data_IF_045907339023
#
_entry.id   IF_045907339023
#
_cell.length_a   1.000
_cell.length_b   1.000
_cell.length_c   1.000
_cell.angle_alpha   90.00
_cell.angle_beta   90.00
_cell.angle_gamma   90.00
#
_symmetry.space_group_name_H-M   'P 1'
#
loop_
_entity.id
_entity.type
_entity.pdbx_description
1 polymer ?
#
# COMPACT_ATOMS: atom_id res chain seq x y z
N UNK A 1 -10.58 15.34 9.00
CA UNK A 1 -9.51 15.86 9.22
C UNK A 1 -8.41 16.24 8.52
N UNK A 2 -7.49 17.17 8.19
CA UNK A 2 -7.32 17.09 6.93
C UNK A 2 -5.80 15.97 6.55
N UNK A 3 -5.35 15.36 5.23
CA UNK A 3 -4.23 14.83 5.07
C UNK A 3 -3.94 15.69 3.88
N UNK A 4 -2.98 15.89 2.93
CA UNK A 4 -1.99 16.26 1.93
C UNK A 4 -1.29 17.52 1.39
N UNK A 5 0.03 17.22 1.40
CA UNK A 5 0.85 18.23 1.09
C UNK A 5 0.20 19.63 0.18
N UNK A 6 -0.09 20.59 0.70
CA UNK A 6 -0.43 21.68 -0.58
C UNK A 6 0.93 22.41 -0.37
N UNK A 7 1.30 22.56 -1.77
CA UNK A 7 2.46 23.80 -1.79
C UNK A 7 1.59 24.89 -2.17
N UNK A 8 1.70 26.05 -1.40
CA UNK A 8 1.77 27.35 -1.85
C UNK A 8 2.85 27.95 -2.60
N UNK A 9 2.14 28.29 -4.45
CA UNK A 9 2.96 29.08 -4.71
C UNK A 9 2.41 30.25 -5.09
N UNK A 10 2.43 31.63 -4.72
CA UNK A 10 2.08 32.78 -5.29
C UNK A 10 1.52 32.77 -6.82
N UNK A 11 0.35 33.49 -7.05
CA UNK A 11 -0.24 33.85 -8.31
C UNK A 11 -1.00 32.64 -9.54
N UNK A 12 -1.70 32.00 -8.87
CA UNK A 12 -2.44 31.20 -10.11
C UNK A 12 -2.67 29.92 -9.78
N UNK A 13 -3.17 29.09 -8.81
CA UNK A 13 -3.39 27.89 -8.28
C UNK A 13 -3.89 26.63 -8.98
N UNK A 14 -3.20 26.00 -9.07
CA UNK A 14 -3.07 24.23 -9.20
C UNK A 14 -2.70 23.57 -8.47
N UNK A 15 -3.25 22.39 -7.78
CA UNK A 15 -2.82 21.60 -6.70
C UNK A 15 -2.68 20.11 -7.56
N UNK A 16 -1.12 19.44 -7.44
CA UNK A 16 -1.33 17.80 -8.08
C UNK A 16 -1.33 17.25 -6.90
N UNK A 17 -2.37 16.70 -6.64
CA UNK A 17 -2.75 15.37 -5.86
C UNK A 17 -2.68 13.96 -6.78
N UNK A 18 -1.54 13.11 -5.92
CA UNK A 18 -1.82 11.80 -6.31
C UNK A 18 -2.23 10.75 -5.18
N UNK A 19 -2.98 9.60 -6.01
CA UNK A 19 -3.64 8.81 -5.42
C UNK A 19 -3.03 7.46 -5.62
N UNK A 20 -2.77 6.53 -5.00
CA UNK A 20 -2.37 5.11 -5.50
C UNK A 20 -3.98 4.42 -5.91
N UNK A 21 -3.92 4.14 -7.46
CA UNK A 21 -5.28 3.69 -8.13
C UNK A 21 -4.92 2.52 -8.51
N UNK A 22 -4.76 1.17 -8.54
CA UNK A 22 -4.87 -0.03 -9.64
C UNK A 22 -6.00 -0.42 -9.96
N UNK A 23 -6.18 -0.71 -11.08
CA UNK A 23 -7.04 -1.56 -12.16
C UNK A 23 -6.17 -2.09 -13.09
N UNK A 24 -6.57 -2.98 -13.47
CA UNK A 24 -5.86 -3.99 -14.52
C UNK A 24 -6.94 -4.98 -15.53
N UNK A 25 -6.85 -5.36 -16.86
CA UNK A 25 -7.83 -6.78 -17.17
C UNK A 25 -6.78 -8.08 -16.86
N UNK A 26 -7.82 -9.06 -16.99
CA UNK A 26 -6.91 -10.43 -16.77
C UNK A 26 -5.78 -10.56 -17.92
N UNK A 27 -4.68 -11.34 -17.52
CA UNK A 27 -3.69 -11.14 -18.51
C UNK A 27 -2.88 -12.77 -18.91
N UNK A 28 -2.89 -12.91 -20.06
CA UNK A 28 -3.54 -12.07 -21.45
C UNK A 28 -5.19 -11.57 -21.39
N UNK A 29 -5.30 -10.47 -21.65
CA UNK A 29 -6.56 -10.08 -21.95
C UNK A 29 -7.55 -10.73 -22.91
N UNK A 30 -8.66 -10.87 -23.05
CA UNK A 30 -9.72 -11.97 -23.52
C UNK A 30 -10.46 -11.24 -24.62
N UNK A 31 -10.24 -12.15 -25.66
CA UNK A 31 -10.92 -12.21 -27.21
C UNK A 31 -12.40 -11.34 -26.97
N UNK A 32 -12.87 -10.60 -27.77
CA UNK A 32 -13.97 -9.38 -28.14
C UNK A 32 -14.66 -9.07 -26.81
N UNK A 33 -13.67 -8.58 -25.68
CA UNK A 33 -13.35 -7.88 -24.38
C UNK A 33 -14.01 -6.40 -25.06
N UNK A 34 -14.75 -5.95 -24.15
CA UNK A 34 -15.25 -4.33 -24.54
C UNK A 34 -15.98 -3.98 -22.99
N UNK A 35 -14.48 -3.75 -22.46
CA UNK A 35 -14.17 -2.77 -20.63
C UNK A 35 -14.16 -1.39 -20.56
N UNK A 36 -14.65 -0.63 -19.92
CA UNK A 36 -14.76 0.74 -19.58
C UNK A 36 -14.58 1.07 -18.39
N UNK A 37 -13.49 1.10 -17.57
CA UNK A 37 -12.93 1.55 -15.97
C UNK A 37 -13.19 3.28 -16.34
N UNK A 38 -13.74 3.80 -15.08
CA UNK A 38 -14.11 4.96 -14.80
C UNK A 38 -13.33 5.39 -12.92
N UNK A 39 -12.31 6.39 -13.42
CA UNK A 39 -12.06 7.08 -12.77
C UNK A 39 -12.34 8.15 -12.06
N UNK A 40 -12.89 8.86 -10.88
CA UNK A 40 -13.53 9.56 -10.64
C UNK A 40 -12.45 10.50 -9.81
N UNK A 41 -12.12 12.07 -9.77
CA UNK A 41 -11.43 12.41 -8.50
C UNK A 41 -12.20 14.06 -8.26
N UNK A 42 -13.54 13.76 -7.12
CA UNK A 42 -14.69 14.42 -7.06
C UNK A 42 -13.75 16.37 -7.15
N UNK A 43 -14.14 17.22 -7.59
CA UNK A 43 -13.25 18.80 -7.53
C UNK A 43 -11.95 18.94 -8.26
N UNK A 44 -11.56 17.68 -9.32
CA UNK A 44 -10.44 17.75 -10.14
C UNK A 44 -11.07 18.85 -11.40
N UNK A 45 -10.24 19.89 -11.48
CA UNK A 45 -10.65 20.31 -12.94
C UNK A 45 -9.94 20.07 -13.91
N UNK A 46 -8.61 18.91 -13.53
CA UNK A 46 -8.13 18.41 -14.96
C UNK A 46 -7.62 16.80 -14.18
N UNK A 47 -7.57 15.75 -14.94
CA UNK A 47 -7.36 14.60 -14.16
C UNK A 47 -6.14 13.80 -15.53
N UNK A 48 -5.03 13.05 -14.90
CA UNK A 48 -4.75 11.88 -15.86
C UNK A 48 -4.25 10.72 -14.79
N UNK A 49 -4.22 9.64 -15.84
CA UNK A 49 -3.51 8.40 -14.72
C UNK A 49 -2.03 8.10 -15.48
N UNK A 50 -1.91 7.06 -14.88
CA UNK A 50 -0.32 6.67 -15.07
C UNK A 50 -0.42 5.44 -15.33
N UNK A 51 -0.17 4.68 -16.10
CA UNK A 51 0.63 3.19 -16.82
C UNK A 51 1.57 2.53 -16.27
N UNK A 52 1.34 1.90 -15.25
CA UNK A 52 2.64 1.25 -14.97
C UNK A 52 3.31 0.34 -16.52
N UNK A 53 2.32 -0.45 -16.90
CA UNK A 53 2.77 -0.56 -18.57
C UNK A 53 2.09 -0.75 -19.36
N UNK A 54 1.64 -0.92 -20.14
CA UNK A 54 0.85 -1.62 -21.48
C UNK A 54 1.16 -1.99 -22.67
N UNK A 55 0.42 -3.21 -23.15
CA UNK A 55 0.76 -4.25 -24.39
C UNK A 55 -0.22 -4.99 -24.81
N UNK A 56 -0.78 -4.67 -25.88
CA UNK A 56 -1.93 -4.56 -26.77
C UNK A 56 -1.13 -4.80 -28.08
N UNK A 57 -2.43 -5.62 -29.13
CA UNK A 57 -2.43 -5.31 -30.48
C UNK A 57 -3.03 -4.67 -30.92
N UNK A 58 -1.63 -3.71 -31.23
CA UNK A 58 -2.26 -2.28 -32.51
C UNK A 58 -2.95 -2.82 -33.62
N UNK A 59 -3.40 -1.80 -33.74
CA UNK A 59 -4.57 -1.24 -35.06
C UNK A 59 -6.01 -2.10 -34.59
N UNK A 60 -6.11 -3.68 -34.15
CA UNK A 60 -7.02 -4.55 -34.13
C UNK A 60 -7.15 -4.04 -32.22
N UNK A 61 -6.65 -4.33 -31.39
CA UNK A 61 -6.95 -4.09 -30.36
C UNK A 61 -6.88 -2.44 -29.80
N UNK A 62 -7.93 -2.15 -29.09
CA UNK A 62 -8.19 -0.43 -28.94
C UNK A 62 -8.02 -0.26 -27.28
N UNK A 63 -7.25 0.44 -26.36
CA UNK A 63 -6.58 0.74 -25.71
C UNK A 63 -6.89 2.60 -25.39
N UNK A 64 -8.47 3.21 -25.03
CA UNK A 64 -8.63 4.61 -24.98
C UNK A 64 -8.72 5.01 -24.25
N UNK A 65 -8.15 6.27 -23.93
CA UNK A 65 -8.40 7.46 -22.74
C UNK A 65 -9.71 8.21 -23.30
N UNK A 66 -11.01 7.97 -22.40
CA UNK A 66 -11.70 8.97 -22.44
C UNK A 66 -12.32 9.90 -21.85
N UNK A 67 -13.27 11.05 -21.72
CA UNK A 67 -13.27 11.97 -20.55
C UNK A 67 -14.72 11.73 -19.74
N UNK A 68 -15.18 12.30 -18.90
CA UNK A 68 -16.22 11.89 -18.33
C UNK A 68 -17.54 11.83 -18.91
N UNK A 69 -18.04 12.58 -20.47
CA UNK A 69 -18.73 12.55 -21.42
C UNK A 69 -18.62 11.24 -22.30
N UNK A 70 -17.48 10.33 -21.96
CA UNK A 70 -16.95 9.34 -23.70
C UNK A 70 -16.84 10.06 -24.40
N UNK A 71 -16.20 10.78 -24.64
CA UNK A 71 -15.63 11.20 -26.00
C UNK A 71 -13.90 10.87 -25.82
N UNK A 72 -13.33 9.82 -26.71
CA UNK A 72 -11.86 10.05 -27.04
C UNK A 72 -11.22 11.10 -26.76
N UNK A 73 -9.94 10.68 -26.19
CA UNK A 73 -9.03 11.59 -25.77
C UNK A 73 -7.24 11.38 -26.15
N UNK A 74 -7.74 9.94 -26.42
CA UNK A 74 -6.08 9.45 -26.73
C UNK A 74 -6.33 7.91 -27.20
N UNK A 75 -5.78 7.38 -28.18
CA UNK A 75 -5.77 6.00 -28.24
C UNK A 75 -3.79 5.44 -28.37
N UNK A 76 -3.50 4.59 -27.31
CA UNK A 76 -2.24 4.03 -27.36
C UNK A 76 -2.39 2.86 -28.44
N UNK A 77 -3.28 2.82 -29.24
CA UNK A 77 -3.79 1.22 -30.38
C UNK A 77 -3.04 1.73 -31.96
N UNK A 78 -2.80 3.27 -31.97
CA UNK A 78 -2.50 3.47 -33.05
C UNK A 78 -0.64 3.25 -34.35
N UNK A 79 -1.10 2.17 -34.33
CA UNK A 79 -0.11 1.46 -35.56
C UNK A 79 -0.20 -0.83 -35.27
N UNK A 80 0.60 -1.01 -36.73
CA UNK A 80 0.15 -1.99 -36.75
C UNK A 80 1.18 -2.97 -35.59
N UNK A 81 0.87 -4.29 -35.32
CA UNK A 81 1.79 -5.00 -34.52
C UNK A 81 1.64 -4.56 -33.04
N UNK A 82 2.49 -5.25 -32.21
CA UNK A 82 2.53 -5.61 -30.57
C UNK A 82 2.91 -3.42 -30.16
N UNK A 83 1.75 -2.88 -29.50
CA UNK A 83 2.21 -1.75 -29.20
C UNK A 83 2.32 -2.15 -27.47
N UNK A 84 3.58 -1.64 -27.00
CA UNK A 84 4.18 -2.07 -26.26
C UNK A 84 5.34 -0.69 -25.58
N UNK A 85 4.60 -0.27 -24.09
CA UNK A 85 5.45 0.68 -23.43
C UNK A 85 5.17 0.27 -21.78
N UNK A 86 6.33 0.93 -20.97
CA UNK A 86 6.53 1.17 -19.45
C UNK A 86 6.33 2.48 -18.87
N UNK A 87 5.59 2.73 -18.03
CA UNK A 87 5.98 3.78 -16.72
C UNK A 87 5.25 5.02 -17.93
N UNK A 88 4.06 5.47 -18.32
CA UNK A 88 3.17 6.72 -19.47
C UNK A 88 2.25 6.50 -18.47
N UNK A 89 2.64 8.24 -18.56
CA UNK A 89 1.50 9.21 -18.07
C UNK A 89 0.26 9.68 -19.34
N UNK A 90 -1.02 9.29 -19.23
CA UNK A 90 -1.48 9.77 -20.00
C UNK A 90 -1.98 11.19 -20.22
N UNK A 91 -2.13 11.71 -21.32
CA UNK A 91 -2.33 13.25 -21.49
C UNK A 91 -3.93 13.81 -20.69
N UNK A 92 -3.53 14.53 -20.19
CA UNK A 92 -4.42 15.29 -19.31
C UNK A 92 -6.14 15.49 -19.87
N UNK A 93 -7.22 14.81 -18.85
CA UNK A 93 -8.06 15.02 -19.11
C UNK A 93 -9.09 16.13 -18.30
N UNK A 94 -9.73 17.28 -19.35
CA UNK A 94 -10.87 17.78 -18.36
C UNK A 94 -11.83 17.41 -17.88
N UNK A 95 -11.82 17.85 -16.77
CA UNK A 95 -12.97 17.71 -15.54
C UNK A 95 -12.48 16.52 -14.08
N UNK A 96 -13.43 15.77 -13.45
CA UNK A 96 -13.50 15.36 -12.76
C UNK A 96 -13.26 13.85 -12.86
N UNK A 97 -13.09 13.43 -14.49
CA UNK A 97 -13.49 12.00 -14.70
C UNK A 97 -12.60 12.07 -15.89
N UNK A 98 -11.72 10.53 -15.98
CA UNK A 98 -11.04 10.06 -16.91
C UNK A 98 -11.35 8.40 -16.92
N UNK A 99 -11.97 7.79 -18.00
CA UNK A 99 -11.61 6.56 -18.59
C UNK A 99 -11.11 5.71 -19.25
N UNK A 100 -10.56 4.37 -18.87
CA UNK A 100 -9.66 3.78 -19.82
C UNK A 100 -11.11 3.19 -20.82
N UNK A 101 -10.40 2.50 -21.85
CA UNK A 101 -11.68 1.71 -22.65
C UNK A 101 -10.50 0.84 -23.20
N UNK A 102 -10.71 -0.75 -22.75
CA UNK A 102 -10.17 -1.80 -23.76
C UNK A 102 -11.00 -2.34 -24.23
N UNK A 103 -10.87 -2.28 -25.97
CA UNK A 103 -12.26 -3.06 -26.61
C UNK A 103 -11.04 -4.03 -27.83
N UNK A 104 -11.14 -5.57 -27.70
CA UNK A 104 -10.77 -6.57 -28.48
C UNK A 104 -11.37 -6.90 -29.31
N UNK A 105 -10.39 -7.96 -30.73
CA UNK A 105 -11.11 -8.18 -31.83
C UNK A 105 -11.25 -10.02 -31.53
N UNK A 106 -11.25 -10.76 -32.31
CA UNK A 106 -11.64 -12.25 -31.44
C UNK A 106 -10.37 -12.81 -31.78
N UNK A 107 -9.22 -12.21 -31.83
CA UNK A 107 -7.89 -12.88 -32.19
C UNK A 107 -6.65 -12.43 -31.39
N UNK A 108 -5.46 -12.86 -31.44
CA UNK A 108 -4.36 -12.35 -30.64
C UNK A 108 -4.31 -11.68 -29.65
N UNK A 109 -3.76 -12.12 -28.46
CA UNK A 109 -4.08 -11.40 -27.40
C UNK A 109 -2.34 -11.00 -26.70
N UNK A 110 -1.94 -10.15 -26.38
CA UNK A 110 -1.30 -9.54 -24.69
C UNK A 110 -1.06 -9.31 -23.32
N UNK A 111 -0.43 -9.03 -23.11
CA UNK A 111 -0.37 -8.84 -21.40
C UNK A 111 -1.66 -7.42 -21.23
N UNK A 112 -1.59 -6.86 -22.09
CA UNK A 112 -2.82 -5.45 -21.30
C UNK A 112 -2.13 -4.02 -21.32
N UNK A 113 -3.05 -3.57 -19.89
CA UNK A 113 -2.07 -2.11 -19.41
C UNK A 113 -2.49 -2.66 -17.52
N UNK A 114 -1.97 -1.63 -16.84
CA UNK A 114 -1.95 -1.74 -15.69
C UNK A 114 -2.11 0.01 -15.37
N UNK A 115 -2.95 0.15 -14.31
CA UNK A 115 -2.76 1.94 -14.19
C UNK A 115 -2.27 1.85 -12.15
N UNK A 116 -1.46 2.26 -12.17
CA UNK A 116 -0.86 2.65 -10.64
C UNK A 116 -0.94 3.83 -10.10
N UNK A 117 -1.38 4.69 -10.82
CA UNK A 117 -1.32 6.07 -10.31
C UNK A 117 -2.34 6.98 -10.72
N UNK A 118 -3.11 7.85 -9.77
CA UNK A 118 -3.51 8.97 -10.43
C UNK A 118 -3.27 10.44 -10.20
N UNK A 119 -3.57 11.48 -10.92
CA UNK A 119 -2.87 12.81 -10.80
C UNK A 119 -4.42 14.06 -11.24
N UNK A 120 -4.66 14.93 -10.11
CA UNK A 120 -5.54 15.49 -10.53
C UNK A 120 -5.13 17.03 -10.20
N UNK A 121 -5.66 17.83 -10.90
CA UNK A 121 -5.25 19.60 -10.58
C UNK A 121 -6.74 19.78 -10.05
N UNK A 122 -6.76 20.86 -8.99
CA UNK A 122 -7.74 21.74 -8.01
C UNK A 122 -7.54 22.74 -8.40
N UNK A 123 -8.99 23.75 -8.47
CA UNK A 123 -8.80 25.24 -8.45
C UNK A 123 -9.66 25.70 -6.92
N UNK A 124 -8.48 26.43 -6.87
CA UNK A 124 -8.85 27.05 -5.06
C UNK A 124 -8.54 26.63 -3.84
N UNK A 125 -8.08 26.84 -3.15
CA UNK A 125 -7.26 26.84 -1.63
C UNK A 125 -8.92 26.12 -0.89
N UNK A 126 -9.63 26.01 -1.33
CA UNK A 126 -11.25 25.64 -0.88
C UNK A 126 -11.78 23.98 -1.23
N UNK A 127 -11.24 23.41 -2.29
CA UNK A 127 -11.99 22.77 -2.65
C UNK A 127 -11.44 21.29 -2.44
N UNK A 128 -10.10 21.01 -1.41
CA UNK A 128 -9.60 19.73 -0.98
C UNK A 128 -10.06 19.28 0.33
N UNK A 129 -10.99 19.77 0.77
CA UNK A 129 -11.90 19.21 2.09
C UNK A 129 -12.97 18.12 1.33
N UNK A 130 -12.62 16.79 1.91
CA UNK A 130 -13.79 16.11 1.81
C UNK A 130 -13.36 14.65 1.49
N UNK A 131 -12.21 13.62 2.26
CA UNK A 131 -12.75 12.19 1.54
C UNK A 131 -12.59 11.65 2.91
N UNK A 132 -13.59 11.41 3.15
CA UNK A 132 -14.32 10.28 4.27
C UNK A 132 -13.79 9.01 3.40
N UNK A 133 -12.61 8.15 4.12
CA UNK A 133 -13.04 6.52 3.78
C UNK A 133 -13.81 6.10 4.43
N UNK A 134 -14.92 5.46 3.94
CA UNK A 134 -15.74 4.62 4.84
C UNK A 134 -15.31 3.10 5.41
N UNK A 135 -14.01 3.20 6.43
CA UNK A 135 -14.09 2.28 6.96
C UNK A 135 -15.34 1.67 7.95
N UNK A 136 -16.09 0.73 8.03
CA UNK A 136 -17.23 0.77 8.46
C UNK A 136 -16.98 0.51 9.96
N UNK A 137 -17.39 1.77 10.59
CA UNK A 137 -17.13 2.04 12.08
C UNK A 137 -18.21 0.37 13.44
N UNK A 138 -17.19 -0.34 13.05
CA UNK A 138 -17.44 -0.82 14.73
C UNK A 138 -18.79 -0.18 16.07
N UNK A 139 -19.06 -1.69 16.08
CA UNK A 139 -20.48 -1.32 17.29
C UNK A 139 -19.91 -2.63 18.00
N UNK A 140 -19.71 -2.10 19.74
CA UNK A 140 -19.21 -2.63 20.56
C UNK A 140 -20.05 -3.96 21.38
N UNK A 141 -18.85 -4.79 21.63
CA UNK A 141 -19.41 -5.52 23.09
C UNK A 141 -18.19 -6.57 23.23
N UNK A 142 -17.41 -6.97 23.97
CA UNK A 142 -18.00 -7.41 25.66
C UNK A 142 -17.14 -8.70 25.85
N UNK A 143 -15.82 -9.18 26.40
CA UNK A 143 -14.83 -10.10 26.83
C UNK A 143 -15.87 -11.44 27.22
N UNK A 144 -14.67 -12.08 26.81
CA UNK A 144 -13.95 -12.83 27.09
C UNK A 144 -13.75 -14.46 26.88
N UNK A 145 -12.15 -14.88 27.17
CA UNK A 145 -12.48 -16.14 27.22
C UNK A 145 -12.02 -17.41 26.50
N UNK A 146 -10.73 -18.21 25.95
CA UNK A 146 -10.64 -19.42 25.29
C UNK A 146 -9.11 -19.88 25.17
N UNK A 147 -7.97 -19.60 25.96
CA UNK A 147 -7.68 -21.04 26.13
C UNK A 147 -7.42 -22.11 25.24
N UNK A 148 -6.63 -21.87 24.35
CA UNK A 148 -6.29 -23.52 23.38
C UNK A 148 -5.03 -23.34 22.53
N UNK A 149 -3.84 -22.71 23.07
CA UNK A 149 -2.61 -23.27 22.59
C UNK A 149 -1.64 -23.12 23.40
N UNK A 150 -1.27 -23.96 24.65
CA UNK A 150 0.01 -23.92 25.52
C UNK A 150 1.14 -24.19 24.81
N UNK A 151 2.10 -23.50 24.65
CA UNK A 151 3.41 -23.23 24.61
C UNK A 151 3.65 -23.80 25.85
N UNK A 152 5.08 -24.55 26.27
CA UNK A 152 5.66 -25.07 27.63
C UNK A 152 6.58 -23.95 28.05
N UNK A 153 5.95 -23.39 29.65
CA UNK A 153 6.49 -22.62 30.08
C UNK A 153 8.29 -22.69 30.10
N UNK A 154 9.09 -21.63 29.97
CA UNK A 154 8.85 -20.53 30.59
C UNK A 154 9.09 -19.49 29.46
N UNK A 155 8.36 -19.52 28.28
CA UNK A 155 8.41 -18.86 27.44
C UNK A 155 7.88 -17.44 27.59
N UNK A 156 8.24 -16.26 26.96
CA UNK A 156 8.01 -14.51 27.59
C UNK A 156 6.97 -14.45 26.82
N UNK A 157 5.89 -13.88 26.90
CA UNK A 157 4.26 -13.62 26.59
C UNK A 157 3.79 -12.79 25.48
N UNK A 158 5.12 -12.30 25.11
CA UNK A 158 5.35 -11.19 23.75
C UNK A 158 5.92 -12.12 22.72
N UNK A 159 6.90 -13.90 23.14
CA UNK A 159 7.15 -14.12 22.18
C UNK A 159 6.20 -14.89 21.06
N UNK A 160 5.96 -14.24 19.34
CA UNK A 160 4.90 -14.79 18.61
C UNK A 160 5.25 -14.14 17.33
N UNK A 161 3.96 -14.77 15.84
CA UNK A 161 4.63 -14.50 14.70
C UNK A 161 4.38 -12.80 13.93
N UNK A 162 5.05 -12.30 15.14
CA UNK A 162 4.54 -10.86 14.38
C UNK A 162 5.14 -10.37 12.95
N UNK A 163 6.19 -10.77 12.82
CA UNK A 163 7.20 -11.02 11.55
C UNK A 163 6.21 -11.52 10.62
N UNK A 164 5.36 -12.50 10.71
CA UNK A 164 4.99 -13.33 10.00
C UNK A 164 3.32 -12.77 9.38
N UNK A 165 3.16 -12.34 10.58
CA UNK A 165 1.36 -11.54 10.28
C UNK A 165 1.71 -10.05 9.77
N UNK A 166 2.69 -9.50 10.01
CA UNK A 166 3.14 -8.62 8.92
C UNK A 166 3.35 -8.48 7.55
N UNK A 167 4.13 -10.04 7.00
CA UNK A 167 3.98 -10.17 6.05
C UNK A 167 3.39 -10.51 5.08
N UNK A 168 2.05 -11.37 5.95
CA UNK A 168 0.85 -11.79 5.46
C UNK A 168 0.18 -10.63 5.17
N UNK A 169 -0.05 -9.63 6.12
CA UNK A 169 -0.73 -8.33 6.10
C UNK A 169 -0.76 -7.86 4.82
N UNK A 170 1.35 -7.37 4.41
CA UNK A 170 1.47 -7.05 3.08
C UNK A 170 1.04 -7.24 2.08
N UNK A 171 1.00 -9.08 1.92
CA UNK A 171 1.31 -9.93 0.31
C UNK A 171 -0.13 -10.32 0.50
N UNK A 172 -1.16 -10.36 1.10
CA UNK A 172 -2.11 -11.25 0.94
C UNK A 172 -3.17 -10.47 1.08
N UNK A 173 -4.07 -10.77 0.12
CA UNK A 173 -5.64 -9.70 0.43
C UNK A 173 -6.36 -10.61 1.67
N UNK A 174 -7.31 -9.32 1.65
CA UNK A 174 -7.58 -9.37 3.66
C UNK A 174 -8.91 -10.34 3.07
N UNK A 175 -9.48 -11.30 3.93
CA UNK A 175 -10.60 -12.47 4.24
C UNK A 175 -11.49 -11.43 4.44
N UNK A 176 -12.40 -11.55 3.56
CA UNK A 176 -13.78 -10.65 3.88
C UNK A 176 -14.81 -11.25 4.49
N UNK A 177 -14.51 -12.43 4.08
CA UNK A 177 -15.76 -13.42 3.89
C UNK A 177 -15.69 -14.63 4.88
N UNK A 178 -16.74 -15.42 5.99
CA UNK A 178 -16.34 -16.79 5.96
C UNK A 178 -16.78 -17.94 4.68
N UNK A 179 -15.86 -18.81 5.00
CA UNK A 179 -15.81 -19.87 4.09
C UNK A 179 -16.03 -21.22 4.63
N UNK A 180 -16.67 -22.20 3.80
CA UNK A 180 -16.99 -23.31 3.71
C UNK A 180 -16.06 -24.41 2.90
N UNK A 181 -15.27 -24.77 3.14
CA UNK A 181 -14.41 -25.88 2.28
C UNK A 181 -14.86 -27.32 3.09
N UNK A 182 -15.34 -28.12 2.06
CA UNK A 182 -15.33 -29.53 2.44
C UNK A 182 -16.14 -30.00 3.89
N UNK A 183 -17.00 -28.85 4.48
CA UNK A 183 -18.29 -29.07 5.24
C UNK A 183 -17.49 -28.41 6.44
N UNK A 184 -15.72 -28.09 6.28
CA UNK A 184 -15.76 -27.22 7.37
C UNK A 184 -15.64 -25.69 7.03
N UNK A 185 -16.36 -24.62 7.97
CA UNK A 185 -16.01 -23.24 8.16
C UNK A 185 -14.55 -23.10 8.29
N UNK A 186 -14.30 -21.85 7.78
CA UNK A 186 -13.39 -21.23 8.44
C UNK A 186 -13.78 -19.50 8.46
N UNK A 187 -13.70 -19.13 9.45
CA UNK A 187 -13.90 -17.57 9.80
C UNK A 187 -12.72 -17.08 9.43
N UNK A 188 -12.96 -15.64 9.72
CA UNK A 188 -11.74 -14.39 8.91
C UNK A 188 -10.61 -14.98 9.67
N UNK A 189 -10.81 -14.78 10.68
CA UNK A 189 -10.02 -15.49 11.72
C UNK A 189 -8.56 -16.41 11.41
N UNK A 190 -9.58 -17.56 11.32
CA UNK A 190 -9.21 -18.92 10.52
C UNK A 190 -7.80 -18.56 9.37
N UNK A 191 -8.67 -17.69 8.42
CA UNK A 191 -8.52 -17.49 7.38
C UNK A 191 -6.89 -16.93 7.65
N UNK A 192 -6.61 -15.97 8.41
CA UNK A 192 -5.80 -14.83 8.76
C UNK A 192 -4.57 -15.60 9.79
N UNK A 193 -4.88 -16.98 10.21
CA UNK A 193 -4.20 -17.57 11.07
C UNK A 193 -3.49 -18.46 9.89
N UNK A 194 -4.42 -19.23 9.33
CA UNK A 194 -3.48 -20.03 8.25
C UNK A 194 -3.34 -18.97 7.17
N UNK A 195 -3.18 -17.46 6.84
CA UNK A 195 -2.20 -16.89 6.17
C UNK A 195 -0.85 -16.93 6.55
N UNK A 196 -1.24 -16.19 8.11
CA UNK A 196 0.10 -16.03 8.85
C UNK A 196 1.01 -17.29 9.12
N UNK A 197 0.64 -17.98 9.26
CA UNK A 197 1.14 -20.08 9.39
C UNK A 197 2.15 -19.53 7.81
N UNK A 198 1.88 -19.19 6.89
CA UNK A 198 2.36 -19.87 5.44
C UNK A 198 3.24 -18.59 5.48
N UNK A 199 3.63 -17.54 6.41
CA UNK A 199 4.65 -16.67 6.30
C UNK A 199 5.95 -16.76 7.05
N UNK A 200 5.51 -17.77 8.22
CA UNK A 200 6.87 -18.02 9.32
C UNK A 200 8.01 -18.06 8.92
N UNK A 201 9.06 -17.40 9.87
CA UNK A 201 10.24 -17.58 9.19
C UNK A 201 10.78 -16.72 7.88
N UNK A 202 9.88 -15.50 7.53
CA UNK A 202 9.90 -14.81 6.57
C UNK A 202 11.10 -14.02 6.29
N UNK A 203 11.69 -13.72 7.34
CA UNK A 203 12.31 -12.48 7.50
C UNK A 203 13.68 -13.12 7.18
N UNK A 204 14.16 -14.39 6.56
CA UNK A 204 15.41 -14.37 5.43
C UNK A 204 14.69 -14.12 4.21
N UNK A 205 15.30 -13.48 3.28
CA UNK A 205 14.87 -13.07 2.02
C UNK A 205 14.10 -11.43 2.06
N UNK A 206 14.17 -10.59 2.86
CA UNK A 206 13.69 -9.53 2.90
C UNK A 206 14.35 -8.45 3.04
N UNK A 207 14.12 -7.28 2.11
CA UNK A 207 14.98 -5.76 2.42
C UNK A 207 14.97 -5.80 3.73
N UNK A 208 16.31 -4.98 4.49
CA UNK A 208 16.09 -5.11 5.72
C UNK A 208 17.26 -3.74 5.79
N UNK A 209 16.82 -2.82 6.75
CA UNK A 209 17.50 -1.57 7.31
C UNK A 209 17.51 -1.28 8.69
N UNK A 210 18.26 -1.24 9.48
CA UNK A 210 18.84 -1.10 10.64
C UNK A 210 18.65 0.32 10.88
N UNK A 211 17.45 0.60 11.57
CA UNK A 211 17.65 2.55 11.92
C UNK A 211 18.41 2.47 13.30
N UNK A 212 19.54 3.79 13.33
CA UNK A 212 19.88 4.45 14.14
C UNK A 212 19.24 5.71 14.91
N UNK A 213 19.33 6.26 15.51
CA UNK A 213 19.58 8.01 15.72
C UNK A 213 20.29 8.74 14.77
N UNK A 214 21.11 7.88 13.66
CA UNK A 214 21.74 8.92 13.20
C UNK A 214 21.34 8.84 12.13
N UNK A 215 20.39 7.66 11.59
CA UNK A 215 19.88 7.52 10.14
C UNK A 215 18.30 7.95 10.04
N UNK A 216 18.09 8.70 10.31
CA UNK A 216 16.62 9.74 10.23
C UNK A 216 16.65 10.15 8.94
N UNK A 217 17.50 10.02 7.62
CA UNK A 217 17.48 10.06 6.43
C UNK A 217 17.06 8.96 5.44
N UNK A 218 17.74 7.91 6.08
CA UNK A 218 17.16 6.48 5.80
C UNK A 218 15.70 6.20 6.06
N UNK A 219 15.44 6.30 7.48
CA UNK A 219 14.29 6.14 7.67
C UNK A 219 13.06 7.23 6.65
N UNK A 220 13.64 8.38 6.79
CA UNK A 220 12.65 9.07 6.10
C UNK A 220 12.49 8.82 4.26
N UNK A 221 13.66 8.18 3.70
CA UNK A 221 13.64 8.12 2.04
C UNK A 221 12.86 6.89 2.14
N UNK A 222 12.94 5.36 3.24
CA UNK A 222 12.45 4.12 3.00
C UNK A 222 10.82 4.24 2.81
N UNK A 223 10.01 5.07 4.52
CA UNK A 223 8.71 5.86 4.35
C UNK A 223 8.15 6.40 2.94
N UNK A 224 9.16 7.19 2.22
CA UNK A 224 8.88 7.74 0.69
C UNK A 224 9.03 7.10 -0.28
N UNK A 225 10.25 6.08 -0.50
CA UNK A 225 9.65 4.93 -1.44
C UNK A 225 8.83 3.99 -1.42
N UNK A 226 8.53 3.55 -0.24
CA UNK A 226 7.12 2.45 -0.10
C UNK A 226 6.19 2.77 0.09
N UNK A 227 5.95 3.71 1.28
CA UNK A 227 4.22 4.19 1.31
C UNK A 227 4.01 5.32 0.27
N UNK A 228 4.97 6.32 0.32
CA UNK A 228 4.44 7.35 -1.39
C UNK A 228 5.27 7.40 -2.49
N UNK A 229 6.06 6.24 -2.99
CA UNK A 229 6.13 6.10 -4.47
C UNK A 229 5.75 4.82 -4.63
N UNK A 230 5.73 3.79 -3.79
CA UNK A 230 5.00 2.60 -4.65
C UNK A 230 4.42 2.33 -4.09
N UNK A 231 3.10 3.04 -2.94
CA UNK A 231 1.93 2.76 -3.03
C UNK A 231 1.78 1.24 -1.56
N UNK A 232 2.59 0.99 -0.74
CA UNK A 232 3.11 -0.10 -0.46
C UNK A 232 3.33 0.01 1.28
N UNK A 233 2.83 -0.40 2.06
CA UNK A 233 3.41 -0.44 3.33
C UNK A 233 4.87 -1.24 3.65
N UNK A 234 5.24 -0.71 4.60
CA UNK A 234 6.79 -1.42 5.04
C UNK A 234 6.26 -1.90 6.39
N UNK A 235 7.41 -2.52 6.54
CA UNK A 235 7.69 -3.23 7.96
C UNK A 235 8.19 -2.23 8.65
N UNK A 236 8.12 -2.02 10.28
CA UNK A 236 8.61 -1.22 11.08
C UNK A 236 8.94 -1.55 12.54
N UNK A 237 9.81 -1.84 13.12
CA UNK A 237 9.89 -1.72 14.98
C UNK A 237 10.06 -0.53 15.38
N UNK A 238 8.81 -0.13 15.88
CA UNK A 238 8.42 0.84 16.41
C UNK A 238 8.67 0.93 17.91
N UNK A 239 9.41 0.59 18.26
CA UNK A 239 9.87 0.53 20.10
C UNK A 239 11.76 0.03 19.93
N UNK A 240 11.72 1.09 20.56
CA UNK A 240 13.19 1.21 21.22
C UNK A 240 14.32 0.85 22.46
N UNK A 241 14.66 -0.37 22.52
CA UNK A 241 15.47 -0.50 24.20
C UNK A 241 14.87 -1.74 24.79
N UNK A 242 14.43 -2.40 24.26
CA UNK A 242 14.37 -3.77 25.46
C UNK A 242 14.92 -5.29 24.37
N UNK A 243 14.34 -6.12 25.20
CA UNK A 243 14.82 -7.78 24.65
C UNK A 243 13.60 -8.10 23.30
N UNK A 244 12.51 -7.21 23.26
CA UNK A 244 11.33 -7.98 22.50
C UNK A 244 11.49 -7.11 21.36
N UNK A 245 10.96 -7.41 20.08
CA UNK A 245 11.07 -7.49 18.70
C UNK A 245 9.57 -7.58 18.44
N UNK A 246 9.25 -6.37 18.12
CA UNK A 246 7.75 -6.07 17.06
C UNK A 246 7.66 -5.40 15.98
N UNK A 247 7.16 -6.10 15.26
CA UNK A 247 7.31 -5.45 13.94
C UNK A 247 5.60 -5.11 13.54
N UNK A 248 5.63 -4.40 12.58
CA UNK A 248 3.85 -3.60 12.33
C UNK A 248 4.19 -2.74 11.17
N UNK A 249 2.93 -3.33 10.58
CA UNK A 249 2.65 -2.97 9.19
C UNK A 249 2.26 -1.13 9.46
N UNK A 250 4.00 -0.42 8.74
CA UNK A 250 3.30 0.77 8.59
C UNK A 250 2.55 1.43 7.46
N UNK A 251 1.55 1.82 6.83
CA UNK A 251 0.94 1.90 5.69
C UNK A 251 0.43 3.31 5.36
N UNK A 252 0.49 4.42 6.19
CA UNK A 252 0.38 5.49 6.46
C UNK A 252 1.47 6.67 6.81
N UNK A 253 1.60 7.71 6.54
CA UNK A 253 2.70 8.62 7.28
C UNK A 253 2.05 9.75 6.84
N UNK A 254 2.19 11.38 8.07
CA UNK A 254 2.09 12.39 7.55
C UNK A 254 3.68 13.23 7.94
N UNK A 255 3.61 14.32 7.16
CA UNK A 255 4.97 14.61 7.45
C UNK A 255 4.65 16.51 7.41
N UNK A 256 5.61 16.86 8.34
CA UNK A 256 5.74 18.69 8.10
C UNK A 256 7.11 18.87 8.44
N UNK A 257 7.07 20.11 7.38
CA UNK A 257 8.66 20.60 7.97
C UNK A 257 9.12 21.89 7.37
N UNK A 258 10.26 22.60 8.03
CA UNK A 258 10.63 23.57 8.30
C UNK A 258 11.78 23.79 7.86
N UNK A 259 12.95 25.07 7.49
CA UNK A 259 14.18 25.33 7.66
C UNK A 259 14.55 25.62 8.89
N UNK A 260 15.45 25.17 9.66
CA UNK A 260 15.99 25.76 10.79
C UNK A 260 16.62 26.89 10.66
N UNK A 261 15.98 27.96 10.86
CA UNK A 261 16.43 29.56 11.15
C UNK A 261 17.78 29.98 11.70
N UNK A 262 18.51 28.81 12.49
CA UNK A 262 20.18 29.03 12.75
C UNK A 262 20.61 27.79 11.97
N UNK A 263 20.27 27.24 10.73
CA UNK A 263 21.49 25.99 9.89
C UNK A 263 20.54 26.33 8.73
N UNK A 264 20.54 26.99 7.21
CA UNK A 264 19.89 27.04 6.41
C UNK A 264 19.90 26.12 5.27
N UNK A 265 21.14 24.64 5.83
CA UNK A 265 21.31 23.75 5.21
C UNK A 265 20.68 22.46 5.98
N UNK A 266 19.86 22.64 7.36
CA UNK A 266 19.13 21.85 8.31
C UNK A 266 17.28 22.26 7.84
N UNK A 267 17.31 20.94 7.34
CA UNK A 267 15.63 21.06 7.24
C UNK A 267 15.11 20.38 8.73
N UNK A 268 14.30 20.61 9.31
CA UNK A 268 13.74 19.99 10.29
C UNK A 268 11.93 19.56 9.93
N UNK A 269 12.20 18.32 10.42
CA UNK A 269 10.87 17.18 10.35
C UNK A 269 10.33 16.64 11.36
N UNK A 270 8.71 16.85 11.65
CA UNK A 270 7.82 16.18 12.50
C UNK A 270 7.10 14.84 11.87
N UNK A 271 7.89 13.51 11.84
CA UNK A 271 6.74 12.54 10.75
C UNK A 271 5.53 11.57 12.03
N UNK A 272 4.47 11.56 11.56
CA UNK A 272 3.66 10.87 12.53
C UNK A 272 3.29 9.71 11.27
N UNK A 273 3.49 7.99 12.02
CA UNK A 273 3.35 7.48 10.77
C UNK A 273 1.84 6.42 11.72
N UNK A 274 1.10 5.85 10.92
CA UNK A 274 0.27 4.61 11.26
C UNK A 274 0.65 3.71 11.34
N UNK A 275 0.37 2.75 11.97
CA UNK A 275 0.41 1.06 12.02
C UNK A 275 -0.28 0.13 12.62
N UNK A 276 -0.32 -0.96 11.73
CA UNK A 276 -1.44 -1.73 12.47
C UNK A 276 -0.51 -2.43 13.43
N UNK A 277 -1.55 -2.96 14.47
CA UNK A 277 -1.11 -3.09 15.57
C UNK A 277 -1.40 -4.85 15.73
N UNK A 278 -0.97 -5.68 16.54
CA UNK A 278 -1.23 -7.37 16.63
C UNK A 278 -2.60 -7.72 17.80
N UNK A 279 -3.33 -6.11 17.65
CA UNK A 279 -4.56 -6.74 18.19
C UNK A 279 -5.53 -7.05 17.70
N UNK A 280 -6.44 -8.13 18.17
CA UNK A 280 -7.22 -8.84 17.40
C UNK A 280 -9.19 -8.75 17.51
N UNK A 281 -9.52 -8.48 16.65
CA UNK A 281 -11.42 -8.50 17.03
C UNK A 281 -11.80 -9.97 16.55
N UNK A 282 -12.63 -10.27 17.68
CA UNK A 282 -13.57 -11.31 17.32
C UNK A 282 -14.00 -12.21 16.07
N UNK A 283 -14.44 -11.48 15.66
CA UNK A 283 -15.02 -11.06 14.48
C UNK A 283 -13.78 -11.29 12.60
N UNK A 284 -12.56 -11.04 13.48
CA UNK A 284 -11.53 -10.75 12.57
C UNK A 284 -11.73 -9.71 11.46
N UNK A 285 -12.59 -8.71 11.61
CA UNK A 285 -12.71 -7.77 10.70
C UNK A 285 -11.45 -6.63 10.56
N UNK A 286 -10.05 -6.74 10.95
CA UNK A 286 -9.19 -6.09 11.36
C UNK A 286 -8.48 -5.80 12.50
N UNK A 287 -7.33 -5.40 12.47
CA UNK A 287 -6.31 -4.87 13.38
C UNK A 287 -5.94 -3.43 14.00
N UNK A 288 -6.32 -3.24 15.27
CA UNK A 288 -6.26 -1.89 15.45
C UNK A 288 -5.13 -1.08 14.89
N UNK A 289 -5.78 0.30 14.82
CA UNK A 289 -4.42 1.06 14.57
C UNK A 289 -4.15 1.90 15.54
N UNK A 290 -2.43 1.92 15.59
CA UNK A 290 -1.72 3.12 16.66
C UNK A 290 -1.37 3.86 15.46
N UNK A 291 -0.18 5.01 15.99
CA UNK A 291 0.46 6.17 15.38
C UNK A 291 1.83 6.43 16.44
N UNK A 292 2.24 6.59 15.63
CA UNK A 292 4.42 6.99 16.31
C UNK A 292 4.24 8.33 15.42
N UNK A 293 4.86 9.62 16.47
CA UNK A 293 5.61 10.35 15.75
C UNK A 293 6.91 10.25 16.16
N UNK A 294 7.72 10.96 14.85
CA UNK A 294 8.78 10.65 14.86
C UNK A 294 9.50 12.65 14.41
N UNK A 295 10.38 13.02 15.18
CA UNK A 295 10.97 14.43 14.95
C UNK A 295 12.46 14.19 14.90
N UNK A 296 12.96 14.72 13.84
CA UNK A 296 14.36 14.66 12.81
C UNK A 296 14.74 15.65 12.62
N UNK A 297 15.72 15.84 11.92
CA UNK A 297 16.67 16.84 11.11
C UNK A 297 17.56 16.01 9.78
N UNK A 298 17.09 16.31 8.81
CA UNK A 298 18.08 16.53 7.48
C UNK A 298 19.11 17.68 6.72
N UNK A 299 20.19 17.51 7.07
CA UNK A 299 21.14 18.58 5.86
C UNK A 299 21.14 18.02 4.28
N UNK A 300 21.51 19.03 3.91
CA UNK A 300 21.49 19.44 2.55
C UNK A 300 22.82 18.30 2.18
N UNK A 301 24.27 17.84 3.06
CA UNK A 301 24.91 17.05 2.85
C UNK A 301 24.53 15.40 2.89
N UNK A 302 23.32 15.42 3.62
CA UNK A 302 22.84 14.50 3.79
C UNK A 302 22.82 13.66 5.31
N UNK A 303 23.49 14.58 6.26
CA UNK A 303 23.76 14.34 7.68
C UNK A 303 22.13 14.55 8.02
N UNK A 304 22.08 13.53 9.53
CA UNK A 304 20.31 13.71 9.82
C UNK A 304 20.60 12.87 11.06
N UNK A 305 19.81 13.07 12.12
CA UNK A 305 19.62 12.36 13.29
C UNK A 305 17.81 12.48 13.94
N UNK A 306 17.78 11.79 14.27
CA UNK A 306 16.01 11.65 15.14
C UNK A 306 16.44 12.99 16.42
N UNK A 307 15.92 13.53 16.98
CA UNK A 307 15.90 14.59 17.74
C UNK A 307 15.34 14.19 19.00
N UNK A 308 14.60 12.92 19.31
CA UNK A 308 14.33 12.32 20.51
C UNK A 308 14.92 11.33 20.97
N UNK A 309 15.75 11.65 22.09
CA UNK A 309 16.74 10.37 22.90
C UNK A 309 15.59 9.94 23.75
N UNK A 310 14.87 9.33 23.91
CA UNK A 310 14.33 8.61 24.53
C UNK A 310 14.46 7.34 23.92
N UNK A 311 14.03 5.85 24.94
CA UNK A 311 14.05 4.72 23.96
C UNK A 311 12.69 4.70 22.54
N UNK A 312 12.03 5.42 23.11
CA UNK A 312 10.82 5.59 21.57
C UNK A 312 11.28 6.33 20.41
N UNK A 313 12.11 7.42 20.82
CA UNK A 313 12.36 8.79 19.43
C UNK A 313 13.04 8.13 18.34
N UNK A 314 12.92 6.92 17.95
CA UNK A 314 13.23 6.36 16.49
C UNK A 314 13.00 5.08 16.35
N UNK A 315 12.60 4.44 15.48
CA UNK A 315 12.32 3.23 14.94
C UNK A 315 13.60 2.13 15.45
N UNK A 316 13.27 0.60 15.43
CA UNK A 316 14.72 0.23 15.86
C UNK A 316 15.22 -0.17 14.17
N UNK A 317 14.35 -1.10 13.13
CA UNK A 317 14.60 -1.13 11.75
C UNK A 317 13.75 -1.19 11.07
N UNK A 318 13.46 -1.18 9.73
CA UNK A 318 12.40 -1.53 8.76
C UNK A 318 13.06 -2.54 7.57
N UNK A 319 11.77 -2.90 7.29
CA UNK A 319 12.06 -4.18 6.63
C UNK A 319 10.50 -4.05 5.61
N UNK A 320 10.94 -4.90 4.41
CA UNK A 320 9.79 -5.13 3.48
C UNK A 320 9.98 -6.76 2.84
N UNK A 321 8.90 -7.31 3.15
CA UNK A 321 8.65 -8.69 2.84
C UNK A 321 9.02 -8.87 1.40
N UNK A 322 9.98 -9.69 0.56
CA UNK A 322 10.02 -10.05 -0.98
C UNK A 322 8.93 -11.09 -1.37
N UNK A 323 8.46 -12.32 -0.54
CA UNK A 323 7.48 -13.25 -0.97
C UNK A 323 7.44 -14.28 0.31
N UNK A 324 6.82 -15.43 -0.31
CA UNK A 324 6.51 -16.79 0.56
C UNK A 324 8.30 -17.56 0.09
N UNK A 325 9.15 -17.92 1.63
CA UNK A 325 10.23 -19.08 0.82
C UNK A 325 9.79 -19.87 0.24
N UNK A 326 9.61 -20.53 -0.60
CA UNK A 326 9.41 -22.01 -1.96
C UNK A 326 10.31 -22.36 -2.47
N UNK A 327 10.99 -23.36 -2.74
CA UNK A 327 10.42 -24.63 -2.08
C UNK A 327 11.05 -25.33 -1.04
N UNK A 328 12.56 -24.58 -0.59
CA UNK A 328 13.80 -25.17 0.18
C UNK A 328 13.48 -24.82 1.69
N UNK A 329 12.09 -23.93 2.13
CA UNK A 329 11.95 -23.90 3.50
C UNK A 329 10.56 -23.44 3.99
N UNK A 330 9.61 -24.05 3.89
CA UNK A 330 8.27 -24.09 4.05
C UNK A 330 8.67 -23.83 5.58
N UNK A 331 7.74 -22.26 5.85
CA UNK A 331 7.07 -21.74 7.08
C UNK A 331 6.73 -22.44 7.96
N UNK A 332 5.71 -23.22 7.63
CA UNK A 332 4.91 -24.44 8.64
C UNK A 332 4.89 -25.29 7.59
N UNK A 333 5.78 -26.55 7.65
CA UNK A 333 5.91 -27.79 6.62
C UNK A 333 4.34 -28.58 6.61
N UNK A 334 3.09 -28.05 7.48
CA UNK A 334 2.09 -28.92 7.50
C UNK A 334 0.88 -27.74 7.22
N UNK A 335 1.36 -26.47 6.84
CA UNK A 335 0.72 -25.67 6.10
C UNK A 335 0.71 -25.72 4.69
N UNK A 336 0.09 -26.36 3.64
CA UNK A 336 0.04 -26.27 2.13
C UNK A 336 -0.44 -24.77 1.69
N UNK A 337 0.26 -23.96 1.02
CA UNK A 337 -0.30 -22.50 0.56
C UNK A 337 -1.58 -22.44 -0.63
N UNK A 338 -1.12 -23.72 -1.47
CA UNK A 338 -2.54 -23.94 -2.22
C UNK A 338 -3.77 -23.81 -1.56
N UNK A 339 -3.99 -25.23 -0.44
CA UNK A 339 -4.88 -24.92 0.26
C UNK A 339 -5.34 -24.34 0.86
N UNK A 340 -4.41 -23.43 1.58
CA UNK A 340 -4.70 -21.85 2.49
C UNK A 340 -5.72 -20.83 0.83
N UNK A 341 -5.23 -20.58 0.01
CA UNK A 341 -5.57 -19.97 -0.75
C UNK A 341 -6.72 -20.29 -1.66
N UNK A 342 -7.04 -21.47 -1.58
CA UNK A 342 -8.57 -22.30 -1.73
C UNK A 342 -9.42 -21.91 -1.01
N UNK A 343 -9.44 -22.22 0.67
CA UNK A 343 -9.70 -21.81 1.87
C UNK A 343 -9.92 -19.50 1.80
N UNK A 344 -9.29 -19.35 1.51
CA UNK A 344 -9.56 -17.84 1.59
C UNK A 344 -10.22 -17.23 0.05
N UNK A 345 -10.13 -18.22 -0.98
CA UNK A 345 -10.60 -17.43 -1.98
C UNK A 345 -10.30 -16.80 -3.13
N UNK A 346 -8.04 -16.94 -3.09
CA UNK A 346 -7.51 -16.47 -3.78
C UNK A 346 -7.33 -17.37 -5.15
#
# INVERSE_FOLDING_TARGET
MENYDSYVLSNGVYAYVYAPFVFEPDHPYSNNYNYTWTVTWSGATKIRLHFERYDIEGHYDHLRILDGSGNEKWDYSNGYGRQINDSVWTPWVDGDKIKVRLTTDGSVTYWGFKVDKVEGVFSGSSGAKNWEYKLLERSTYGLSGMSGHRTVPPDPAWEGHCDAWSSASIKEDEPTTTRILNGVEFDLNDQKGLLTSTYMDNVIGSYFWDIDQSKAKLFHDKLREYIKTNGKPIVMDVHTGGDQVWNHPVYKYEMTWYTDPGDPLKTIYTTKVWIKTDGWSVDGTGTPDDDKTYKYYIKTDGTSRFTDDSPDGYPDFMWYPLGRQEPFRRANPCVNYNTVQTIVGG
#
